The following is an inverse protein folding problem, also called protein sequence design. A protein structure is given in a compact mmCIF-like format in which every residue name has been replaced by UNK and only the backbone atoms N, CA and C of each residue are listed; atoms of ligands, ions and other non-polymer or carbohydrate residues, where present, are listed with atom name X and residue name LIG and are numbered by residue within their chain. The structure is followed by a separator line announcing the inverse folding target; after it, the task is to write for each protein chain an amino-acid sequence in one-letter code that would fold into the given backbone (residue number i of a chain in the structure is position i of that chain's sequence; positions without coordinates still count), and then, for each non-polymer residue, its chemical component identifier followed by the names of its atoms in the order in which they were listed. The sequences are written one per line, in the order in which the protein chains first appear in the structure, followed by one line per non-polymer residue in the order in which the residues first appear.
data_IF_415545068463
#
_entry.id   IF_415545068463
#
_cell.length_a   1.000
_cell.length_b   1.000
_cell.length_c   1.000
_cell.angle_alpha   90.00
_cell.angle_beta   90.00
_cell.angle_gamma   90.00
#
_symmetry.space_group_name_H-M   'P 1'
#
loop_
_entity.id
_entity.type
_entity.pdbx_description
1 polymer ?
#
# COMPACT_ATOMS: atom_id res chain seq x y z
N UNK A 1 -15.76 0.39 -2.39
CA UNK A 1 -15.28 -0.77 -3.25
C UNK A 1 -14.50 -1.94 -2.35
N UNK A 2 -14.74 -2.55 -2.06
CA UNK A 2 -13.56 -3.39 -1.03
C UNK A 2 -12.40 -4.01 -2.42
N UNK A 3 -11.33 -3.88 -2.34
CA UNK A 3 -10.13 -4.80 -3.05
C UNK A 3 -9.40 -5.42 -2.05
N UNK A 4 -8.10 -6.18 -3.07
CA UNK A 4 -7.27 -7.59 -2.23
C UNK A 4 -6.40 -7.16 -2.40
N UNK A 5 -5.66 -6.95 -1.02
CA UNK A 5 -3.95 -6.95 -1.17
C UNK A 5 -3.24 -8.11 -1.80
N UNK A 6 -2.52 -7.87 -3.32
CA UNK A 6 -2.52 -8.39 -3.93
C UNK A 6 -0.33 -8.78 -3.07
N UNK A 7 -0.17 -7.67 -3.17
CA UNK A 7 1.38 -7.84 -2.15
C UNK A 7 1.51 -6.41 -2.00
N UNK A 8 2.45 -6.68 -0.80
CA UNK A 8 2.83 -5.88 -0.06
C UNK A 8 4.64 -5.35 -0.52
N UNK A 9 4.78 -4.18 -0.63
CA UNK A 9 6.65 -4.28 -1.04
C UNK A 9 7.34 -3.45 -0.20
N UNK A 10 7.07 -3.00 0.73
CA UNK A 10 7.28 -2.38 1.57
C UNK A 10 7.40 -2.93 3.23
N UNK A 11 8.62 -2.49 4.23
CA UNK A 11 8.19 -3.06 5.37
C UNK A 11 8.08 -1.58 6.36
N UNK A 12 7.97 -1.30 7.90
CA UNK A 12 8.13 -0.47 8.41
C UNK A 12 9.84 -0.39 8.43
N UNK A 13 10.00 1.16 8.90
CA UNK A 13 11.40 1.76 8.71
C UNK A 13 11.97 1.46 7.80
N UNK A 14 11.73 1.13 6.12
CA UNK A 14 12.07 1.61 4.79
C UNK A 14 12.05 2.85 4.65
N UNK A 15 13.04 3.62 4.01
CA UNK A 15 12.70 4.60 3.31
C UNK A 15 12.20 4.23 1.82
N UNK A 16 11.41 4.96 1.29
CA UNK A 16 10.31 5.40 -0.20
C UNK A 16 10.86 6.54 -0.32
N UNK A 17 10.39 6.57 -1.89
CA UNK A 17 10.58 8.29 -2.62
C UNK A 17 9.51 8.21 -3.41
N UNK A 18 9.32 9.06 -3.63
CA UNK A 18 7.74 10.17 -4.60
C UNK A 18 7.99 8.87 -5.80
N UNK A 19 6.42 8.40 -5.86
CA UNK A 19 6.29 7.26 -6.80
C UNK A 19 6.65 5.99 -6.65
N UNK A 20 7.13 5.56 -5.22
CA UNK A 20 7.13 3.95 -5.33
C UNK A 20 6.28 3.28 -4.84
N UNK A 21 6.15 2.48 -5.66
CA UNK A 21 4.72 1.57 -4.86
C UNK A 21 4.88 0.19 -3.99
N UNK A 22 3.92 1.35 -2.77
CA UNK A 22 3.87 0.37 -1.41
C UNK A 22 3.16 -0.98 -0.98
N UNK A 23 1.75 -0.54 -2.06
CA UNK A 23 1.11 -1.44 -1.75
C UNK A 23 0.15 -2.16 -3.45
N UNK A 24 0.13 -3.25 -3.75
CA UNK A 24 -0.86 -3.97 -4.81
C UNK A 24 -1.95 -4.06 -4.36
N UNK A 25 -3.16 -3.74 -4.61
CA UNK A 25 -4.52 -3.97 -4.54
C UNK A 25 -5.01 -4.40 -6.05
N UNK A 26 -5.75 -5.22 -6.02
CA UNK A 26 -6.48 -5.56 -6.76
C UNK A 26 -8.11 -5.21 -6.62
N UNK A 27 -8.77 -4.75 -7.54
CA UNK A 27 -10.43 -4.97 -7.76
C UNK A 27 -10.89 -5.14 -9.06
N UNK A 28 -11.97 -5.33 -9.13
CA UNK A 28 -12.50 -5.73 -10.66
C UNK A 28 -12.03 -6.01 -11.71
N UNK A 29 -10.52 -7.19 -11.64
CA UNK A 29 -9.49 -7.50 -12.81
C UNK A 29 -8.94 -6.38 -12.44
N UNK A 30 -8.53 -5.41 -11.96
CA UNK A 30 -7.78 -4.18 -12.36
C UNK A 30 -6.72 -4.12 -11.30
N UNK A 31 -5.60 -4.23 -11.36
CA UNK A 31 -4.79 -3.50 -10.06
C UNK A 31 -4.79 -2.31 -9.96
N UNK A 32 -4.54 -1.86 -8.84
CA UNK A 32 -4.40 -0.33 -8.09
C UNK A 32 -3.20 -0.21 -7.48
N UNK A 33 -1.94 -0.03 -7.78
CA UNK A 33 -0.89 0.41 -7.38
C UNK A 33 -1.20 1.31 -6.34
N UNK A 34 -0.71 1.48 -4.97
CA UNK A 34 -0.88 2.68 -4.15
C UNK A 34 0.61 3.36 -3.70
N UNK A 35 0.92 4.51 -4.11
CA UNK A 35 2.40 4.81 -4.36
C UNK A 35 2.45 5.76 -3.63
N UNK A 36 3.74 6.26 -3.22
CA UNK A 36 3.91 7.36 -2.19
C UNK A 36 3.96 8.53 -2.65
N UNK A 37 3.60 9.28 -2.03
CA UNK A 37 3.16 10.92 -2.90
C UNK A 37 4.28 11.68 -2.56
N UNK A 38 5.02 11.20 -2.04
CA UNK A 38 6.51 11.70 -1.47
C UNK A 38 7.65 10.94 -0.97
N UNK A 39 8.79 11.79 -0.71
CA UNK A 39 9.72 10.91 -0.01
C UNK A 39 9.54 10.53 1.55
N UNK A 40 9.58 9.47 1.46
CA UNK A 40 9.13 9.49 3.67
C UNK A 40 9.80 7.96 4.22
N UNK A 41 9.48 7.63 5.17
CA UNK A 41 9.65 6.96 6.43
C UNK A 41 8.90 5.82 5.87
N UNK A 42 8.17 4.67 5.91
CA UNK A 42 6.83 3.37 6.20
C UNK A 42 7.25 3.67 7.86
N UNK A 43 6.09 4.27 8.66
CA UNK A 43 6.07 3.96 9.82
C UNK A 43 5.28 2.52 10.37
N UNK A 44 4.32 2.53 9.56
CA UNK A 44 3.78 1.03 9.77
C UNK A 44 2.78 0.75 8.41
N UNK A 45 2.57 -0.77 8.12
CA UNK A 45 2.29 -1.46 7.42
C UNK A 45 0.21 -1.85 8.03
N UNK A 46 -0.65 -1.45 7.81
CA UNK A 46 -1.96 -1.53 8.09
C UNK A 46 -2.74 -2.46 7.43
N UNK A 47 -2.26 -3.52 6.83
CA UNK A 47 -2.64 -4.75 5.65
C UNK A 47 -1.91 -6.03 5.57
N UNK A 48 -2.17 -6.58 5.21
CA UNK A 48 -1.56 -8.03 5.11
C UNK A 48 -1.99 -8.32 3.04
N UNK A 49 -1.11 -9.45 2.87
CA UNK A 49 -1.39 -9.57 1.58
C UNK A 49 -2.99 -10.72 1.85
N UNK A 50 -3.72 -10.76 1.00
CA UNK A 50 -4.62 -11.82 0.77
C UNK A 50 -5.97 -11.39 1.44
N UNK A 51 -5.50 -10.02 1.96
CA UNK A 51 -6.68 -9.39 3.49
C UNK A 51 -7.68 -8.37 2.02
N UNK A 52 -8.94 -8.18 2.32
CA UNK A 52 -9.80 -7.57 1.75
C UNK A 52 -9.97 -6.19 2.41
N UNK A 53 -9.71 -5.14 1.96
CA UNK A 53 -9.43 -3.81 2.51
C UNK A 53 -10.57 -2.55 1.32
N UNK A 54 -10.11 -1.61 2.18
CA UNK A 54 -11.69 -0.77 2.07
C UNK A 54 -9.79 0.37 1.01
N UNK A 55 -10.23 0.70 -0.29
CA UNK A 55 -8.96 1.50 -1.01
C UNK A 55 -8.97 2.79 -0.05
N UNK A 56 -9.99 3.46 0.15
CA UNK A 56 -9.87 4.89 1.16
C UNK A 56 -9.25 4.88 2.59
N UNK A 57 -9.13 3.66 2.61
CA UNK A 57 -8.37 3.30 4.42
C UNK A 57 -6.68 3.36 4.44
N UNK A 58 -6.44 3.97 5.49
CA UNK A 58 -4.91 4.04 5.17
C UNK A 58 -4.20 2.91 5.60
N UNK A 59 -3.37 2.30 4.27
CA UNK A 59 -2.87 0.76 4.71
C UNK A 59 -1.64 1.10 4.78
N UNK A 60 -1.00 2.02 4.43
CA UNK A 60 -0.02 2.35 4.81
C UNK A 60 1.19 3.92 5.60
N UNK A 61 1.38 3.69 6.77
CA UNK A 61 1.30 4.96 7.31
C UNK A 61 2.87 5.60 6.97
N UNK A 62 2.96 6.72 6.85
CA UNK A 62 4.50 7.38 6.35
C UNK A 62 4.84 8.29 7.20
N UNK A 63 6.02 8.53 7.47
CA UNK A 63 6.45 9.73 8.27
C UNK A 63 7.06 10.83 7.59
#
# INVERSE_FOLDING_TARGET
MPATVVTILVTPGQAVRHGDTLVVLEAMKMELPIRAPGDAVVQAVNCREGELVQPDRTLVELA
#
